data_IF_578413613388
#
_entry.id   IF_578413613388
#
_cell.length_a   1.000
_cell.length_b   1.000
_cell.length_c   1.000
_cell.angle_alpha   90.00
_cell.angle_beta   90.00
_cell.angle_gamma   90.00
#
_symmetry.space_group_name_H-M   'P 1'
#
loop_
_entity.id
_entity.type
_entity.pdbx_description
1 polymer ?
#
# COMPACT_ATOMS: atom_id res chain seq x y z
N UNK A 1 -25.07 2.59 3.54
CA UNK A 1 -23.89 2.20 4.45
C UNK A 1 -23.89 0.87 4.55
N UNK A 2 -22.70 0.72 3.47
CA UNK A 2 -22.18 -0.78 3.63
C UNK A 2 -21.75 -1.42 4.97
N UNK A 3 -21.76 -2.25 4.87
CA UNK A 3 -21.31 -3.65 6.18
C UNK A 3 -20.48 -2.68 7.00
N UNK A 4 -19.04 -2.37 6.04
CA UNK A 4 -17.53 -2.13 6.27
C UNK A 4 -17.86 -0.34 7.27
N UNK A 5 -19.02 0.55 6.68
CA UNK A 5 -19.36 2.07 7.46
C UNK A 5 -19.86 1.64 8.67
N UNK A 6 -20.81 0.27 8.73
CA UNK A 6 -21.21 -0.29 10.13
C UNK A 6 -20.30 -0.52 11.22
N UNK A 7 -19.59 -1.22 10.43
CA UNK A 7 -18.19 -2.06 11.02
C UNK A 7 -17.50 -0.43 12.07
N UNK A 8 -16.90 0.24 11.02
CA UNK A 8 -16.17 0.84 11.45
C UNK A 8 -17.16 1.99 12.56
N UNK A 9 -17.94 2.46 12.04
CA UNK A 9 -19.33 3.39 13.09
C UNK A 9 -19.01 2.81 14.15
N UNK A 10 -19.28 1.14 14.66
CA UNK A 10 -19.66 0.52 15.85
C UNK A 10 -17.58 0.62 16.19
N UNK A 11 -16.79 0.31 15.48
CA UNK A 11 -15.40 0.42 16.54
C UNK A 11 -15.24 1.95 16.96
N UNK A 12 -15.37 2.97 15.87
CA UNK A 12 -15.19 4.27 16.32
C UNK A 12 -15.92 4.86 18.19
N UNK A 13 -17.21 3.94 17.60
CA UNK A 13 -17.84 4.37 19.16
C UNK A 13 -17.26 3.53 20.50
N UNK A 14 -16.83 2.17 20.14
CA UNK A 14 -16.16 1.79 20.98
C UNK A 14 -15.15 2.19 21.54
N UNK A 15 -14.12 2.48 20.86
CA UNK A 15 -12.97 3.57 21.15
C UNK A 15 -13.21 4.60 21.99
N UNK A 16 -14.59 5.56 21.88
CA UNK A 16 -14.85 6.80 22.34
C UNK A 16 -15.20 6.29 23.39
N UNK A 17 -16.50 5.25 23.68
CA UNK A 17 -16.62 4.62 24.80
C UNK A 17 -15.38 4.32 25.71
N UNK A 18 -14.26 3.42 25.90
CA UNK A 18 -13.26 3.41 26.55
C UNK A 18 -12.49 4.66 26.97
N UNK A 19 -11.74 5.95 25.90
CA UNK A 19 -11.09 6.71 26.02
C UNK A 19 -12.16 7.96 27.09
N UNK A 20 -13.38 7.73 27.00
CA UNK A 20 -14.00 8.59 28.25
C UNK A 20 -13.66 7.93 29.93
N UNK A 21 -13.51 6.58 29.69
CA UNK A 21 -13.54 5.64 31.00
C UNK A 21 -12.07 6.22 31.84
N UNK A 22 -11.06 6.45 30.77
CA UNK A 22 -9.69 6.70 31.40
C UNK A 22 -9.66 8.08 31.83
N UNK A 23 -10.96 9.32 31.81
CA UNK A 23 -10.46 10.70 32.49
C UNK A 23 -11.57 10.50 33.71
N UNK A 24 -12.26 9.46 34.38
CA UNK A 24 -13.25 9.49 35.97
C UNK A 24 -12.33 8.22 37.03
N UNK A 25 -11.47 7.63 36.62
CA UNK A 25 -10.39 6.60 37.02
C UNK A 25 -9.35 7.50 38.08
N UNK A 26 -9.08 8.65 38.06
CA UNK A 26 -7.95 9.11 38.86
C UNK A 26 -7.56 9.96 40.28
N UNK A 27 -7.98 8.71 40.80
CA UNK A 27 -7.35 8.91 43.17
C UNK A 27 -7.63 7.47 43.32
N UNK A 28 -6.25 7.81 43.82
CA UNK A 28 -6.02 6.34 45.06
C UNK A 28 -5.31 5.48 43.82
N UNK A 29 -3.77 5.15 43.49
CA UNK A 29 -3.28 4.64 45.03
C UNK A 29 -1.42 4.42 45.26
N UNK A 30 -1.06 5.66 45.82
CA UNK A 30 0.23 5.90 46.11
C UNK A 30 0.73 4.47 47.03
N UNK A 31 1.95 4.27 46.98
CA UNK A 31 3.01 3.50 47.63
C UNK A 31 2.36 1.81 47.32
N UNK A 32 3.91 1.59 46.77
CA UNK A 32 5.44 1.12 47.85
C UNK A 32 6.17 0.23 46.79
N UNK A 33 7.52 0.57 46.42
CA UNK A 33 8.85 0.22 46.23
C UNK A 33 9.29 -0.90 46.72
N UNK A 34 9.59 -1.89 45.12
CA UNK A 34 10.64 -2.92 45.35
C UNK A 34 11.49 -2.96 44.48
N UNK A 35 12.43 -3.12 44.69
CA UNK A 35 14.10 -3.42 43.24
C UNK A 35 13.76 -4.83 43.37
N UNK A 36 14.29 -4.86 41.97
CA UNK A 36 14.55 -6.34 41.15
C UNK A 36 14.90 -6.10 39.89
N UNK A 37 16.44 -6.03 39.90
CA UNK A 37 17.52 -6.11 38.85
C UNK A 37 17.34 -6.94 38.52
N UNK A 38 17.18 -7.02 37.01
CA UNK A 38 17.32 -8.20 35.71
C UNK A 38 17.56 -7.74 34.46
N UNK A 39 19.16 -7.74 34.25
CA UNK A 39 19.60 -7.13 33.48
C UNK A 39 19.44 -8.52 32.20
N UNK A 40 18.68 -7.85 30.84
CA UNK A 40 18.73 -7.81 29.80
C UNK A 40 19.52 -7.44 28.82
N UNK A 41 20.60 -8.25 28.18
CA UNK A 41 21.35 -7.92 27.01
C UNK A 41 20.48 -7.56 25.70
N UNK A 42 20.56 -6.32 25.89
CA UNK A 42 20.27 -5.64 24.14
C UNK A 42 20.94 -6.28 23.58
N UNK A 43 19.74 -7.08 22.39
CA UNK A 43 21.06 -7.18 21.25
C UNK A 43 19.63 -6.96 20.24
N UNK A 44 20.31 -5.90 19.01
CA UNK A 44 19.44 -5.23 18.53
C UNK A 44 19.61 -6.29 17.10
N UNK A 45 18.21 -6.41 17.15
CA UNK A 45 17.96 -6.52 15.94
C UNK A 45 16.88 -5.46 15.04
N UNK A 46 17.07 -4.66 14.78
CA UNK A 46 17.23 -3.32 13.98
C UNK A 46 16.90 -3.96 12.67
N UNK A 47 15.79 -4.43 12.16
CA UNK A 47 16.05 -4.34 10.57
C UNK A 47 15.81 -2.74 9.67
N UNK A 48 16.89 -1.84 10.20
CA UNK A 48 17.23 -0.92 9.26
C UNK A 48 16.84 -1.21 7.69
N UNK A 49 15.60 -0.30 7.69
CA UNK A 49 15.64 -0.38 6.39
C UNK A 49 16.19 0.99 5.98
N UNK A 50 17.19 1.41 6.19
CA UNK A 50 17.79 2.49 5.79
C UNK A 50 18.02 3.06 4.18
N UNK A 51 17.08 3.68 3.79
CA UNK A 51 17.20 4.10 2.69
C UNK A 51 18.49 5.16 2.60
N UNK A 52 19.45 5.55 2.79
CA UNK A 52 20.60 5.90 2.27
C UNK A 52 20.11 6.80 1.23
N UNK A 53 19.93 7.98 1.31
CA UNK A 53 19.70 8.95 0.11
C UNK A 53 20.86 9.74 0.17
N UNK A 54 22.12 9.06 -0.41
CA UNK A 54 23.44 9.90 -0.65
C UNK A 54 23.30 10.31 -1.86
N UNK A 55 23.09 11.58 -1.75
CA UNK A 55 23.25 12.97 -3.04
C UNK A 55 24.14 13.58 -2.98
N UNK A 56 25.50 13.43 -3.43
CA UNK A 56 26.76 14.60 -2.80
C UNK A 56 26.31 16.14 -3.57
N UNK A 57 26.40 16.87 -3.27
CA UNK A 57 26.63 18.12 -3.21
C UNK A 57 27.66 18.84 -3.35
N UNK A 58 28.35 18.63 -5.20
CA UNK A 58 29.77 19.35 -5.71
C UNK A 58 28.98 20.51 -6.27
N UNK A 59 30.13 21.52 -6.01
CA UNK A 59 29.94 22.53 -6.46
C UNK A 59 31.11 23.32 -7.80
N UNK A 60 30.55 24.10 -8.74
CA UNK A 60 31.37 24.63 -9.58
C UNK A 60 30.92 25.78 -10.98
N UNK A 61 29.75 26.41 -11.06
CA UNK A 61 30.25 27.91 -11.60
C UNK A 61 30.84 27.57 -12.92
N UNK A 62 30.30 28.38 -13.88
CA UNK A 62 29.85 29.48 -14.59
C UNK A 62 28.97 29.17 -15.67
N UNK A 63 28.05 30.58 -15.98
CA UNK A 63 26.86 30.97 -16.92
C UNK A 63 26.84 30.96 -18.03
N UNK A 64 26.14 30.61 -19.26
CA UNK A 64 25.49 31.76 -20.51
C UNK A 64 24.16 31.39 -20.60
N UNK A 65 23.58 33.08 -21.06
CA UNK A 65 22.26 33.58 -20.94
C UNK A 65 20.81 32.38 -22.21
N UNK A 66 20.49 33.71 -21.22
CA UNK A 66 18.73 33.68 -21.59
C UNK A 66 18.75 34.22 -22.88
N UNK A 67 17.77 34.28 -23.64
CA UNK A 67 16.10 34.12 -22.91
C UNK A 67 15.47 33.48 -24.42
N UNK A 68 14.20 33.40 -23.75
CA UNK A 68 12.58 33.80 -23.89
C UNK A 68 11.42 33.11 -23.96
N UNK A 69 10.60 33.44 -23.37
CA UNK A 69 9.16 33.17 -23.83
C UNK A 69 8.29 32.71 -22.92
N UNK A 70 7.58 33.16 -22.18
CA UNK A 70 6.41 33.28 -21.85
C UNK A 70 5.52 31.97 -20.64
N UNK A 71 5.40 32.66 -18.90
CA UNK A 71 3.91 33.07 -18.81
C UNK A 71 2.93 31.58 -18.39
N UNK A 72 3.23 30.97 -17.46
CA UNK A 72 1.95 30.71 -16.16
C UNK A 72 0.81 30.89 -16.66
N UNK A 73 -0.19 30.88 -15.86
CA UNK A 73 -0.18 29.01 -14.69
C UNK A 73 -1.25 28.06 -14.70
N UNK A 74 -1.35 27.03 -14.13
CA UNK A 74 -2.39 26.40 -12.80
C UNK A 74 -4.14 27.08 -13.21
N UNK A 75 -4.75 26.17 -13.28
CA UNK A 75 -6.09 25.49 -12.49
C UNK A 75 -6.29 24.64 -12.20
N UNK A 76 -6.18 24.13 -11.26
CA UNK A 76 -7.06 22.67 -10.99
C UNK A 76 -8.74 22.55 -10.85
N UNK A 77 -9.68 21.83 -11.46
CA UNK A 77 -11.02 21.41 -10.85
C UNK A 77 -11.21 20.19 -11.60
N UNK A 78 -10.85 19.34 -10.49
CA UNK A 78 -12.16 18.06 -10.72
C UNK A 78 -13.12 18.30 -10.89
N UNK A 79 -14.10 17.65 -11.96
CA UNK A 79 -15.47 16.83 -12.14
C UNK A 79 -15.82 15.66 -13.53
N UNK A 80 -14.52 14.67 -13.06
CA UNK A 80 -15.44 13.63 -13.90
C UNK A 80 -16.59 12.78 -13.20
N UNK A 81 -18.05 13.64 -13.45
CA UNK A 81 -19.58 12.84 -13.30
C UNK A 81 -20.12 12.12 -14.57
N UNK A 82 -20.15 11.04 -13.91
CA UNK A 82 -20.61 9.84 -14.97
C UNK A 82 -22.46 10.39 -15.26
N UNK A 83 -22.59 10.15 -16.58
CA UNK A 83 -23.55 10.15 -17.22
C UNK A 83 -24.21 9.55 -19.18
N UNK A 84 -23.21 8.68 -19.59
CA UNK A 84 -23.83 7.94 -20.45
C UNK A 84 -25.36 7.38 -20.56
N UNK A 85 -26.15 8.47 -21.38
CA UNK A 85 -27.28 8.21 -21.78
C UNK A 85 -27.52 8.18 -23.52
N UNK A 86 -26.98 6.85 -24.08
CA UNK A 86 -27.80 6.89 -25.58
C UNK A 86 -29.20 6.56 -25.50
N UNK A 87 -29.64 7.60 -26.57
CA UNK A 87 -30.80 7.74 -26.52
C UNK A 87 -31.41 8.64 -27.90
N UNK A 88 -31.35 8.42 -29.20
CA UNK A 88 -31.54 8.57 -30.00
C UNK A 88 -32.49 9.94 -31.04
N UNK A 89 -32.37 9.85 -31.89
CA UNK A 89 -33.03 10.91 -32.80
C UNK A 89 -32.28 12.39 -33.38
N UNK A 90 -31.52 12.31 -34.47
CA UNK A 90 -31.68 12.98 -35.69
C UNK A 90 -30.95 12.72 -36.68
N UNK A 91 -31.71 12.32 -37.91
CA UNK A 91 -31.05 12.19 -38.74
C UNK A 91 -32.04 13.02 -39.58
N UNK A 92 -30.01 13.88 -40.46
CA UNK A 92 -30.48 14.68 -41.35
C UNK A 92 -29.23 14.63 -42.25
N UNK A 93 -29.61 13.57 -43.70
CA UNK A 93 -28.69 13.72 -44.98
C UNK A 93 -27.94 14.69 -45.19
N UNK A 94 -26.63 14.95 -45.14
CA UNK A 94 -25.80 15.85 -46.12
C UNK A 94 -24.92 14.28 -47.00
N UNK A 95 -24.63 14.94 -48.09
CA UNK A 95 -23.62 14.07 -48.84
C UNK A 95 -22.43 14.14 -48.76
N UNK A 96 -21.69 13.18 -48.65
CA UNK A 96 -19.93 13.59 -49.15
C UNK A 96 -19.28 14.12 -48.31
N UNK A 97 -18.18 12.93 -47.94
CA UNK A 97 -16.82 13.11 -47.46
C UNK A 97 -16.61 12.20 -46.78
N UNK A 98 -15.97 10.78 -47.46
CA UNK A 98 -15.75 9.55 -46.88
C UNK A 98 -14.56 9.47 -46.26
N UNK A 99 -14.75 10.27 -44.51
CA UNK A 99 -13.18 10.15 -43.59
C UNK A 99 -12.74 8.69 -43.82
N UNK A 100 -11.97 7.56 -44.12
CA UNK A 100 -11.80 6.50 -44.34
C UNK A 100 -11.55 6.50 -42.50
N UNK A 101 -12.14 5.50 -41.73
CA UNK A 101 -12.18 5.57 -40.15
C UNK A 101 -11.09 4.59 -40.08
N UNK A 102 -9.31 5.63 -39.89
CA UNK A 102 -8.66 4.57 -39.50
C UNK A 102 -8.55 3.68 -38.71
N UNK A 103 -8.94 2.11 -39.20
CA UNK A 103 -8.75 1.28 -37.72
C UNK A 103 -7.42 1.63 -36.28
N UNK A 104 -8.29 1.60 -35.69
CA UNK A 104 -6.99 2.04 -34.38
C UNK A 104 -6.27 0.69 -34.46
N UNK A 105 -4.53 1.49 -34.50
CA UNK A 105 -3.57 0.46 -34.29
C UNK A 105 -3.70 -0.53 -33.66
N UNK A 106 -2.34 -1.68 -34.11
CA UNK A 106 -2.56 -2.71 -33.10
C UNK A 106 -2.32 -2.44 -31.67
N UNK A 107 -2.87 -3.00 -30.65
CA UNK A 107 -2.19 -3.26 -29.13
C UNK A 107 -0.86 -3.24 -29.36
N UNK A 108 0.02 -2.38 -28.61
CA UNK A 108 1.72 -2.68 -28.65
C UNK A 108 1.64 -4.02 -27.65
N UNK A 109 2.76 -4.41 -28.17
CA UNK A 109 3.51 -6.12 -27.75
C UNK A 109 3.60 -6.20 -26.75
N UNK A 110 3.36 -6.99 -25.65
CA UNK A 110 3.01 -6.94 -24.20
C UNK A 110 4.73 -7.58 -24.17
N UNK A 111 5.59 -6.48 -23.16
CA UNK A 111 6.70 -7.78 -22.65
C UNK A 111 6.45 -9.16 -22.02
N UNK A 112 6.97 -10.12 -22.94
CA UNK A 112 6.83 -11.35 -22.13
C UNK A 112 7.17 -11.96 -21.18
N UNK A 113 8.45 -11.24 -20.39
CA UNK A 113 8.32 -11.44 -18.95
C UNK A 113 7.67 -10.95 -17.95
N UNK A 114 6.52 -9.94 -18.48
CA UNK A 114 5.12 -10.49 -18.03
C UNK A 114 4.33 -9.86 -19.03
N UNK A 115 2.99 -11.24 -19.43
CA UNK A 115 2.09 -10.99 -20.50
C UNK A 115 1.04 -10.54 -19.66
N UNK A 116 1.24 -9.29 -19.42
CA UNK A 116 -0.05 -8.45 -18.81
C UNK A 116 -0.53 -7.74 -20.02
N UNK A 117 -1.79 -7.50 -20.74
CA UNK A 117 -2.34 -6.53 -21.58
C UNK A 117 -2.46 -5.29 -20.57
N UNK A 118 -2.50 -4.21 -21.21
CA UNK A 118 -2.45 -2.55 -21.14
C UNK A 118 -4.05 -2.91 -19.99
N UNK A 119 -5.25 -3.04 -20.58
CA UNK A 119 -6.59 -3.36 -20.28
C UNK A 119 -6.23 -4.33 -18.39
N UNK A 120 -5.04 -5.62 -18.67
CA UNK A 120 -4.96 -5.88 -17.17
C UNK A 120 -4.38 -4.92 -16.27
N UNK A 121 -3.54 -4.29 -16.33
CA UNK A 121 -2.86 -3.42 -15.61
C UNK A 121 -3.39 -2.23 -15.52
N UNK A 122 -4.58 -1.87 -16.69
CA UNK A 122 -5.67 -0.84 -15.91
C UNK A 122 -6.58 -0.99 -15.26
N UNK A 123 -7.04 -2.32 -14.99
CA UNK A 123 -7.96 -3.20 -14.43
C UNK A 123 -7.50 -3.05 -12.66
N UNK A 124 -6.17 -3.69 -12.57
CA UNK A 124 -5.50 -3.95 -11.26
C UNK A 124 -5.14 -2.44 -10.67
N UNK A 125 -4.44 -1.74 -11.35
CA UNK A 125 -4.27 -0.51 -11.13
C UNK A 125 -5.59 0.35 -10.18
N UNK A 126 -6.85 0.36 -11.19
CA UNK A 126 -8.04 0.77 -10.88
C UNK A 126 -8.28 0.01 -9.16
N UNK A 127 -8.64 -1.37 -9.76
CA UNK A 127 -9.28 -2.39 -7.91
C UNK A 127 -8.26 -1.85 -7.36
N UNK A 128 -6.83 -1.25 -7.16
CA UNK A 128 -6.42 -1.13 -6.37
C UNK A 128 -6.14 -0.07 -5.41
N UNK A 129 -6.70 1.04 -6.21
CA UNK A 129 -7.11 2.59 -5.59
C UNK A 129 -7.83 2.08 -4.69
N UNK A 130 -8.65 1.53 -4.50
CA UNK A 130 -9.68 1.46 -3.50
C UNK A 130 -9.22 1.02 -1.95
N UNK A 131 -8.48 -0.03 -2.59
CA UNK A 131 -7.61 -1.10 -1.06
C UNK A 131 -6.47 0.19 -0.83
N UNK A 132 -5.72 0.89 -1.48
CA UNK A 132 -4.40 1.56 -0.99
C UNK A 132 -5.13 2.84 -0.29
N UNK A 133 -6.47 2.87 -0.06
CA UNK A 133 -7.28 4.03 1.02
C UNK A 133 -7.31 3.78 2.66
N UNK A 134 -6.73 1.88 2.67
CA UNK A 134 -6.79 1.58 4.04
C UNK A 134 -6.18 0.43 4.19
N UNK A 135 -4.40 0.92 3.84
CA UNK A 135 -3.76 -0.45 4.07
C UNK A 135 -3.52 -1.05 4.96
N UNK A 136 -3.34 -0.61 6.13
CA UNK A 136 -2.83 -1.10 7.83
C UNK A 136 -4.20 -2.23 7.96
N UNK A 137 -5.59 -1.41 7.86
CA UNK A 137 -6.32 -2.39 7.88
C UNK A 137 -6.71 -3.62 7.63
N UNK A 138 -6.68 -3.68 5.97
CA UNK A 138 -6.82 -4.42 4.87
C UNK A 138 -5.69 -5.24 5.09
N UNK A 139 -4.14 -4.98 5.56
CA UNK A 139 -3.30 -6.03 5.76
C UNK A 139 -3.25 -6.74 7.05
N UNK A 140 -3.51 -5.83 7.93
CA UNK A 140 -4.02 -7.18 8.93
C UNK A 140 -4.63 -8.00 8.87
N UNK A 141 -6.08 -7.94 8.41
CA UNK A 141 -7.23 -8.65 7.88
C UNK A 141 -6.47 -9.62 6.98
N UNK A 142 -5.32 -9.21 6.40
CA UNK A 142 -4.95 -10.35 5.43
C UNK A 142 -3.94 -11.13 6.64
N UNK A 143 -3.30 -10.71 7.53
CA UNK A 143 -2.76 -11.72 8.26
C UNK A 143 -3.55 -12.52 8.97
N UNK A 144 -4.47 -11.86 9.62
CA UNK A 144 -5.39 -12.80 10.24
C UNK A 144 -6.01 -13.90 9.74
N UNK A 145 -6.48 -13.71 8.41
CA UNK A 145 -6.66 -14.82 7.42
C UNK A 145 -5.48 -15.78 7.14
N UNK A 146 -4.35 -15.44 7.20
CA UNK A 146 -3.06 -16.46 6.82
C UNK A 146 -2.88 -17.24 8.12
N UNK A 147 -2.69 -16.74 9.56
CA UNK A 147 -2.65 -17.22 10.71
C UNK A 147 -3.70 -18.31 10.49
N UNK A 148 -5.33 -17.90 10.63
CA UNK A 148 -6.15 -18.75 10.48
C UNK A 148 -5.96 -19.78 10.01
N UNK A 149 -5.79 -19.45 8.64
CA UNK A 149 -5.21 -20.70 7.79
C UNK A 149 -3.92 -21.74 7.91
N UNK A 150 -2.97 -20.87 8.21
CA UNK A 150 -1.76 -21.47 8.73
C UNK A 150 -1.03 -21.05 9.64
N UNK A 151 -1.03 -21.75 11.13
CA UNK A 151 -0.98 -21.09 12.45
C UNK A 151 0.64 -21.17 12.29
N UNK A 152 1.32 -21.91 12.00
CA UNK A 152 3.05 -22.59 11.68
C UNK A 152 3.24 -21.74 11.29
N UNK A 153 2.93 -20.73 9.90
CA UNK A 153 3.66 -19.73 9.90
C UNK A 153 4.27 -18.48 10.43
N UNK A 154 3.48 -18.44 12.05
CA UNK A 154 3.15 -17.70 12.86
C UNK A 154 4.88 -17.51 13.67
N UNK A 155 5.52 -18.74 13.46
CA UNK A 155 6.81 -18.84 14.13
C UNK A 155 7.71 -18.87 13.04
N UNK A 156 7.90 -17.70 12.25
CA UNK A 156 8.51 -16.83 11.74
C UNK A 156 8.88 -15.71 11.91
N UNK A 157 7.81 -14.78 12.57
CA UNK A 157 7.29 -13.76 13.08
C UNK A 157 7.74 -13.66 14.51
N UNK A 158 9.32 -13.14 14.69
CA UNK A 158 10.05 -13.09 16.27
C UNK A 158 9.62 -11.79 16.77
N UNK A 159 8.78 -11.11 16.39
CA UNK A 159 8.10 -9.79 17.24
C UNK A 159 6.68 -10.47 17.86
N UNK A 160 6.18 -11.21 16.94
CA UNK A 160 4.29 -11.25 17.40
C UNK A 160 4.01 -13.08 17.40
N UNK A 161 5.15 -13.70 17.19
CA UNK A 161 4.86 -15.06 17.26
C UNK A 161 3.86 -15.53 18.33
N UNK A 162 3.61 -15.05 19.82
CA UNK A 162 3.31 -15.48 20.76
C UNK A 162 1.51 -14.98 20.30
N UNK A 163 1.29 -13.59 19.69
CA UNK A 163 0.07 -13.81 19.74
C UNK A 163 -0.80 -14.74 18.67
N UNK A 164 -1.46 -15.46 19.52
CA UNK A 164 -2.19 -16.45 19.18
C UNK A 164 -3.78 -16.22 19.33
N UNK A 165 -4.34 -15.25 19.34
CA UNK A 165 -5.27 -14.94 19.71
C UNK A 165 -6.01 -13.79 18.27
N UNK A 166 -6.87 -13.91 17.83
CA UNK A 166 -7.51 -12.99 17.10
C UNK A 166 -7.39 -11.62 17.24
N UNK A 167 -7.53 -11.71 18.11
CA UNK A 167 -7.92 -10.40 19.05
C UNK A 167 -6.37 -9.59 19.57
N UNK A 168 -5.62 -10.13 20.16
CA UNK A 168 -4.06 -10.36 20.24
C UNK A 168 -3.71 -9.30 19.09
N UNK A 169 -4.00 -10.06 17.85
CA UNK A 169 -3.61 -10.00 16.64
C UNK A 169 -3.84 -8.88 15.87
N UNK A 170 -5.08 -8.31 16.69
CA UNK A 170 -5.74 -7.46 15.88
C UNK A 170 -5.29 -6.14 16.29
N UNK A 171 -5.38 -6.03 17.79
CA UNK A 171 -3.91 -4.84 18.61
C UNK A 171 -3.18 -5.11 18.88
N UNK A 172 -2.38 -5.85 18.06
CA UNK A 172 -0.61 -5.79 17.91
C UNK A 172 -0.30 -4.46 16.99
N UNK A 173 0.59 -3.65 17.85
CA UNK A 173 1.47 -2.63 16.69
C UNK A 173 2.24 -3.40 16.22
N UNK A 174 2.72 -4.51 16.27
CA UNK A 174 4.50 -4.67 15.76
C UNK A 174 3.42 -5.93 14.52
N UNK A 175 2.01 -6.11 14.30
CA UNK A 175 1.53 -6.54 13.61
C UNK A 175 0.81 -5.57 12.55
N UNK A 176 0.57 -5.01 13.21
CA UNK A 176 0.50 -3.26 11.97
C UNK A 176 1.44 -2.52 11.45
N UNK A 177 2.22 -2.48 11.89
CA UNK A 177 3.58 -1.86 11.38
C UNK A 177 4.21 -2.97 10.29
N UNK A 178 3.75 -4.48 10.08
CA UNK A 178 4.34 -5.11 9.43
C UNK A 178 3.49 -5.20 8.31
N UNK A 179 2.37 -5.91 8.43
CA UNK A 179 0.96 -5.25 7.45
C UNK A 179 0.81 -4.30 6.81
N UNK A 180 1.16 -3.10 7.41
CA UNK A 180 1.86 -1.51 6.81
C UNK A 180 3.08 -2.28 5.44
N UNK A 181 4.07 -2.38 5.75
CA UNK A 181 4.83 -2.32 5.21
C UNK A 181 4.83 -3.66 4.24
N UNK A 182 4.42 -4.66 4.43
CA UNK A 182 3.71 -5.60 3.20
C UNK A 182 3.07 -4.84 2.46
N UNK A 183 1.63 -4.22 2.77
CA UNK A 183 0.97 -3.54 1.89
C UNK A 183 1.57 -2.28 0.66
N UNK A 184 2.09 -1.51 1.66
CA UNK A 184 3.30 -0.22 0.81
C UNK A 184 3.98 -1.30 -0.39
N UNK A 185 4.78 -2.33 -0.07
CA UNK A 185 5.16 -3.05 -0.97
C UNK A 185 4.90 -3.52 -2.29
N UNK A 186 3.07 -3.87 -2.31
CA UNK A 186 2.40 -4.32 -3.07
C UNK A 186 1.77 -3.49 -3.81
N UNK A 187 1.67 -1.80 -2.85
CA UNK A 187 1.34 -0.92 -3.74
C UNK A 187 2.46 -0.40 -4.75
N UNK A 188 4.05 -0.37 -4.05
CA UNK A 188 5.14 0.22 -5.34
C UNK A 188 4.91 -0.90 -6.43
N UNK A 189 5.08 -2.32 -5.88
CA UNK A 189 4.85 -3.18 -7.32
C UNK A 189 4.29 -3.12 -8.22
N UNK A 190 2.55 -2.30 -7.80
CA UNK A 190 1.53 -2.18 -8.81
C UNK A 190 1.83 -0.57 -9.65
N UNK A 191 2.35 0.06 -9.04
CA UNK A 191 3.09 1.84 -9.58
C UNK A 191 4.15 1.16 -10.67
N UNK A 192 5.14 0.53 -10.10
CA UNK A 192 5.73 -0.27 -11.42
C UNK A 192 5.58 -0.93 -12.36
N UNK A 193 4.14 -1.59 -12.60
CA UNK A 193 3.77 -2.28 -13.74
C UNK A 193 4.44 -2.52 -14.75
N UNK A 194 4.15 -0.40 -15.19
CA UNK A 194 4.70 -0.05 -16.41
C UNK A 194 5.58 0.07 -17.04
N UNK A 195 6.88 -0.24 -16.05
CA UNK A 195 8.12 -0.68 -16.34
C UNK A 195 8.82 -2.31 -15.82
N UNK A 196 8.89 -3.06 -16.35
CA UNK A 196 9.02 -4.08 -16.25
C UNK A 196 10.28 -4.64 -15.75
N UNK A 197 11.22 -3.91 -15.89
CA UNK A 197 12.72 -3.88 -15.44
C UNK A 197 12.35 -3.06 -13.97
N UNK A 198 12.30 -2.43 -13.68
CA UNK A 198 11.30 -1.93 -12.29
C UNK A 198 10.71 -2.77 -11.20
N UNK A 199 9.69 -3.15 -11.82
CA UNK A 199 9.24 -4.06 -11.63
C UNK A 199 9.75 -5.74 -10.96
N UNK A 200 10.73 -5.76 -11.92
CA UNK A 200 11.19 -6.95 -11.69
C UNK A 200 12.76 -6.88 -10.64
N UNK A 201 13.39 -5.81 -10.83
CA UNK A 201 14.22 -5.43 -9.67
C UNK A 201 13.35 -5.25 -8.28
N UNK A 202 12.97 -5.02 -8.33
CA UNK A 202 11.54 -4.38 -7.03
C UNK A 202 11.56 -6.14 -6.44
N UNK A 203 10.90 -7.13 -7.32
CA UNK A 203 10.29 -7.98 -6.75
C UNK A 203 12.08 -9.21 -6.09
N UNK A 204 12.65 -9.19 -7.29
CA UNK A 204 13.95 -9.62 -6.61
C UNK A 204 14.77 -9.00 -5.24
N UNK A 205 14.53 -7.49 -5.14
CA UNK A 205 15.03 -6.98 -3.79
C UNK A 205 14.19 -7.99 -2.19
N UNK A 206 12.66 -7.77 -2.47
CA UNK A 206 11.49 -8.49 -2.00
C UNK A 206 12.04 -9.85 -1.79
N UNK A 207 11.99 -10.76 -2.71
CA UNK A 207 12.62 -11.92 -2.39
C UNK A 207 13.69 -12.80 -1.93
N UNK A 208 14.90 -11.57 -1.71
CA UNK A 208 16.13 -11.33 -1.80
C UNK A 208 16.04 -11.42 0.00
N UNK A 209 14.74 -10.54 0.14
CA UNK A 209 14.36 -10.23 2.49
C UNK A 209 14.49 -11.33 2.47
N UNK A 210 13.49 -12.03 1.84
CA UNK A 210 12.63 -13.24 2.88
C UNK A 210 13.36 -14.31 2.40
N UNK A 211 14.31 -14.16 1.86
CA UNK A 211 15.62 -15.65 1.84
C UNK A 211 16.23 -15.29 2.91
N UNK A 212 16.26 -14.31 3.32
CA UNK A 212 17.67 -14.44 4.51
C UNK A 212 16.58 -14.92 6.26
N UNK A 213 15.15 -14.72 6.08
CA UNK A 213 14.33 -15.26 7.35
C UNK A 213 14.73 -16.61 7.63
N UNK A 214 15.33 -17.14 9.07
CA UNK A 214 15.60 -18.39 9.49
C UNK A 214 13.95 -19.13 9.18
N UNK A 215 13.78 -20.17 8.48
CA UNK A 215 12.83 -21.11 8.52
C UNK A 215 11.74 -20.72 7.09
N UNK A 216 12.11 -19.63 6.53
CA UNK A 216 11.23 -19.55 4.90
C UNK A 216 11.54 -20.61 4.26
N UNK A 217 10.15 -20.90 3.52
CA UNK A 217 10.32 -21.71 2.33
C UNK A 217 9.44 -20.85 1.16
N UNK A 218 9.78 -20.93 0.42
CA UNK A 218 9.46 -20.41 -1.21
C UNK A 218 7.88 -20.24 -1.31
N UNK A 219 7.87 -21.78 -0.95
CA UNK A 219 6.05 -22.69 -0.79
C UNK A 219 5.00 -21.66 0.20
N UNK A 220 5.84 -20.79 0.88
CA UNK A 220 5.13 -20.08 1.55
C UNK A 220 4.70 -18.70 0.49
N UNK A 221 4.67 -18.69 -0.78
CA UNK A 221 4.34 -17.49 -1.54
C UNK A 221 3.52 -18.73 -2.53
N UNK A 222 2.18 -18.79 -2.18
CA UNK A 222 1.55 -19.73 -3.41
C UNK A 222 0.55 -18.85 -4.04
#
# INVERSE_FOLDING_TARGET
>A
MSYYEKEQARLLRLLAEYEAEEEDGGELLSSEESDADENVSEQDVQCDMDIEEEVEQSSDVQPEEEPDGHRNPSLFATKCVMGCKLGKLATSSTAGNAVKRDDPPPPAPTDPRLPLSAKQKYTMVASWKGISRAMEPTGVHMFLRLFEEHEELLSLFAKFKELRTRDEQINSLELQEHAGTVMNTLDEGIRTLDNVDAFNDYLHQVGASHRKIPGFKVEYFW
#
